data_IF_989900171204
#
_entry.id   IF_989900171204
#
_cell.length_a   1.000
_cell.length_b   1.000
_cell.length_c   1.000
_cell.angle_alpha   90.00
_cell.angle_beta   90.00
_cell.angle_gamma   90.00
#
_symmetry.space_group_name_H-M   'P 1'
#
loop_
_entity.id
_entity.type
_entity.pdbx_description
1 polymer ?
#
# COMPACT_ATOMS: atom_id res chain seq x y z
N UNK A 1 -3.13 3.73 -17.54
CA UNK A 1 -3.86 4.46 -16.08
C UNK A 1 -3.30 4.45 -14.82
N UNK A 2 -3.23 3.16 -13.56
CA UNK A 2 -2.80 3.51 -12.60
C UNK A 2 -0.79 3.23 -12.75
N UNK A 3 -0.50 2.62 -13.51
CA UNK A 3 1.24 2.54 -13.94
C UNK A 3 1.64 3.49 -14.11
N UNK A 4 0.92 4.42 -15.08
CA UNK A 4 1.45 6.03 -15.68
C UNK A 4 1.25 7.23 -14.59
N UNK A 5 0.33 6.59 -13.46
CA UNK A 5 0.19 7.58 -12.34
C UNK A 5 1.04 7.19 -10.97
N UNK A 6 1.89 6.24 -10.85
CA UNK A 6 2.60 5.85 -9.87
C UNK A 6 3.70 6.36 -10.33
N UNK A 7 4.17 6.26 -11.75
CA UNK A 7 5.46 7.04 -12.45
C UNK A 7 5.10 7.89 -12.49
N UNK A 8 4.24 9.28 -12.46
CA UNK A 8 3.98 10.81 -12.22
C UNK A 8 4.61 10.58 -10.98
N UNK A 9 3.84 10.08 -10.21
CA UNK A 9 3.76 9.92 -8.56
C UNK A 9 5.38 9.88 -7.77
N UNK A 10 6.04 9.52 -8.58
CA UNK A 10 7.80 8.97 -8.06
C UNK A 10 8.44 10.43 -8.90
N UNK A 11 8.07 10.81 -9.86
CA UNK A 11 8.84 11.92 -10.71
C UNK A 11 8.59 13.24 -9.41
N UNK A 12 7.12 13.29 -9.16
CA UNK A 12 6.31 14.37 -8.18
C UNK A 12 7.19 14.40 -7.37
N UNK A 13 6.98 13.35 -6.46
CA UNK A 13 8.04 12.86 -4.81
C UNK A 13 9.38 13.58 -4.86
N UNK A 14 10.14 13.10 -6.24
CA UNK A 14 11.25 13.17 -6.24
C UNK A 14 12.08 14.57 -6.68
N UNK A 15 11.28 14.86 -7.01
CA UNK A 15 11.82 16.93 -7.09
C UNK A 15 11.14 17.50 -6.18
N UNK A 16 10.05 17.35 -5.59
CA UNK A 16 9.62 17.70 -4.15
C UNK A 16 10.68 18.09 -3.40
N UNK A 17 11.41 16.89 -2.81
CA UNK A 17 12.44 17.26 -2.04
C UNK A 17 12.10 17.34 -0.34
N UNK A 18 11.14 16.94 -0.57
CA UNK A 18 10.35 16.41 1.04
C UNK A 18 11.21 15.10 1.66
N UNK A 19 11.73 15.24 2.28
CA UNK A 19 12.22 13.87 3.14
C UNK A 19 11.07 13.29 4.24
N UNK A 20 10.29 14.01 4.23
CA UNK A 20 9.01 13.59 5.07
C UNK A 20 7.84 14.38 5.06
N UNK A 21 6.86 13.51 5.47
CA UNK A 21 5.40 13.77 5.04
C UNK A 21 4.58 13.37 6.09
N UNK A 22 3.85 14.45 6.87
CA UNK A 22 2.82 13.92 7.89
C UNK A 22 1.65 13.14 6.76
N UNK A 23 1.38 11.95 8.02
CA UNK A 23 0.46 11.00 7.47
C UNK A 23 0.02 10.25 8.34
N UNK A 24 -1.27 10.47 8.76
CA UNK A 24 -1.64 9.39 9.44
C UNK A 24 -1.35 8.01 10.05
N UNK A 25 -1.67 8.10 11.20
CA UNK A 25 -1.03 6.32 11.60
C UNK A 25 -1.84 4.99 11.52
N UNK A 26 -3.14 5.33 10.88
CA UNK A 26 -3.78 4.11 10.65
C UNK A 26 -3.54 4.13 8.73
N UNK A 27 -3.02 5.34 8.16
CA UNK A 27 -2.85 5.29 6.64
C UNK A 27 -1.35 4.55 6.79
N UNK A 28 -0.17 4.91 7.54
CA UNK A 28 1.30 4.13 7.87
C UNK A 28 0.38 2.60 7.79
N UNK A 29 0.12 2.47 8.48
CA UNK A 29 0.03 0.73 9.18
C UNK A 29 -0.86 0.30 7.73
N UNK A 30 -1.51 0.95 7.12
CA UNK A 30 -2.22 0.22 5.81
C UNK A 30 -1.28 0.21 4.93
N UNK A 31 -0.35 0.92 4.96
CA UNK A 31 0.55 1.27 3.18
C UNK A 31 1.74 -0.14 3.74
N UNK A 32 2.16 -0.18 5.26
CA UNK A 32 2.91 -0.88 5.23
C UNK A 32 2.70 -2.58 5.20
N UNK A 33 1.15 -2.71 5.40
CA UNK A 33 0.55 -3.92 4.91
C UNK A 33 0.56 -4.08 3.98
N UNK A 34 0.05 -3.26 3.22
CA UNK A 34 0.41 -3.19 1.37
C UNK A 34 1.87 -3.61 0.88
N UNK A 35 2.31 -3.24 1.29
CA UNK A 35 4.20 -3.11 1.24
C UNK A 35 4.37 -5.05 1.48
N UNK A 36 4.08 -5.02 2.90
CA UNK A 36 4.05 -6.35 3.19
C UNK A 36 3.48 -7.81 2.55
N UNK A 37 2.05 -7.28 2.12
CA UNK A 37 1.67 -8.08 1.02
C UNK A 37 2.27 -8.20 -0.18
N UNK A 38 2.78 -7.58 -0.87
CA UNK A 38 3.12 -7.32 -2.60
C UNK A 38 4.79 -7.78 -2.05
N UNK A 39 5.58 -7.78 -1.04
CA UNK A 39 7.03 -8.35 -0.50
C UNK A 39 7.03 -9.87 -0.13
N UNK A 40 5.84 -10.21 0.49
CA UNK A 40 5.95 -11.66 0.70
C UNK A 40 5.09 -12.65 -0.68
N UNK A 41 5.13 -11.67 -1.61
CA UNK A 41 4.53 -12.30 -2.81
C UNK A 41 5.42 -11.89 -4.08
N UNK A 42 6.27 -11.88 -3.47
CA UNK A 42 7.34 -10.78 -5.07
C UNK A 42 7.95 -12.22 -6.30
N UNK A 43 8.53 -13.09 -5.56
CA UNK A 43 8.62 -14.23 -6.39
C UNK A 43 7.50 -14.60 -7.68
N UNK A 44 6.28 -14.18 -7.17
CA UNK A 44 5.06 -14.35 -8.22
C UNK A 44 5.10 -13.32 -8.86
N UNK A 45 5.21 -12.26 -8.57
CA UNK A 45 4.76 -10.56 -9.14
C UNK A 45 5.84 -10.82 -10.62
N UNK A 46 7.42 -11.57 -10.84
CA UNK A 46 8.04 -11.61 -11.54
C UNK A 46 8.12 -12.85 -12.54
N UNK A 47 6.80 -13.00 -12.67
CA UNK A 47 6.86 -14.40 -13.00
C UNK A 47 5.21 -14.38 -13.93
N UNK A 48 5.25 -14.13 -15.06
CA UNK A 48 3.88 -13.83 -15.90
C UNK A 48 3.05 -15.04 -16.21
N UNK A 49 3.30 -16.27 -15.27
CA UNK A 49 2.49 -17.30 -15.17
C UNK A 49 1.74 -17.67 -13.90
N UNK A 50 1.92 -16.24 -12.89
CA UNK A 50 1.85 -16.56 -11.30
C UNK A 50 0.01 -17.31 -11.24
N UNK A 51 0.44 -18.30 -10.35
CA UNK A 51 -0.95 -19.20 -10.89
C UNK A 51 -2.11 -18.45 -10.09
N UNK A 52 -3.30 -19.53 -10.09
CA UNK A 52 -5.10 -18.64 -10.01
C UNK A 52 -4.96 -18.38 -8.23
N UNK A 53 -3.63 -19.65 -7.39
CA UNK A 53 -3.86 -19.50 -6.00
C UNK A 53 -3.28 -18.46 -5.68
N UNK A 54 -2.10 -18.21 -5.85
CA UNK A 54 -0.74 -17.46 -5.85
C UNK A 54 -1.76 -15.71 -6.27
N UNK A 55 -2.49 -15.79 -7.16
CA UNK A 55 -3.24 -13.95 -7.46
C UNK A 55 -4.23 -14.16 -6.08
N UNK A 56 -4.93 -15.36 -6.10
CA UNK A 56 -6.25 -15.75 -5.17
C UNK A 56 -5.53 -14.57 -3.98
N UNK A 57 -4.13 -15.57 -3.00
CA UNK A 57 -3.71 -15.00 -1.66
C UNK A 57 -3.03 -13.75 -1.99
N UNK A 58 -2.59 -12.98 -2.99
CA UNK A 58 -2.37 -11.63 -2.79
C UNK A 58 -3.73 -10.72 -2.97
N UNK A 59 -4.79 -11.11 -3.58
CA UNK A 59 -5.94 -10.33 -3.82
C UNK A 59 -6.56 -10.37 -2.16
N UNK A 60 -6.55 -11.35 -1.09
CA UNK A 60 -7.18 -11.69 -0.05
C UNK A 60 -6.38 -10.83 1.08
N UNK A 61 -5.24 -10.91 1.09
CA UNK A 61 -4.19 -10.09 1.51
C UNK A 61 -4.17 -8.62 1.62
N UNK A 62 -4.58 -7.65 0.45
CA UNK A 62 -5.14 -6.68 -0.10
C UNK A 62 -6.37 -6.14 0.35
N UNK A 63 -6.99 -7.30 0.42
CA UNK A 63 -8.56 -7.36 0.70
C UNK A 63 -8.53 -6.97 2.15
N UNK A 64 -8.05 -7.87 3.09
CA UNK A 64 -7.93 -7.62 4.24
C UNK A 64 -7.20 -6.38 4.98
N UNK A 65 -6.20 -6.22 4.33
CA UNK A 65 -5.50 -4.96 4.61
C UNK A 65 -5.98 -3.72 4.81
N UNK A 66 -7.02 -3.17 3.75
CA UNK A 66 -7.94 -2.44 3.74
C UNK A 66 -8.74 -2.37 4.25
N UNK A 67 -9.88 -3.87 4.51
CA UNK A 67 -10.87 -3.87 5.69
C UNK A 67 -10.48 -3.73 6.75
N UNK A 68 -9.38 -3.62 7.33
CA UNK A 68 -8.66 -3.19 8.41
C UNK A 68 -8.89 -1.79 8.29
N UNK A 69 -7.82 -1.19 7.87
CA UNK A 69 -7.95 -0.32 7.37
C UNK A 69 -9.44 0.80 7.93
N UNK A 70 -10.12 0.50 6.92
CA UNK A 70 -11.75 1.24 7.16
C UNK A 70 -12.50 0.95 8.02
N UNK A 71 -12.48 0.05 8.71
CA UNK A 71 -12.87 -0.47 10.09
C UNK A 71 -12.65 0.43 11.06
N UNK A 72 -10.99 0.45 11.10
CA UNK A 72 -10.37 1.70 11.65
C UNK A 72 -10.72 2.82 11.84
N UNK A 73 -10.44 3.74 10.37
CA UNK A 73 -11.30 4.55 9.99
C UNK A 73 -12.70 5.43 10.01
N UNK A 74 -13.62 4.37 10.12
CA UNK A 74 -14.70 4.68 10.43
C UNK A 74 -15.02 4.82 11.87
N UNK A 75 -14.29 4.63 13.02
CA UNK A 75 -14.34 3.99 14.24
C UNK A 75 -13.95 5.56 14.65
N UNK A 76 -12.80 6.14 13.86
CA UNK A 76 -11.75 6.87 14.64
C UNK A 76 -11.47 7.78 13.59
N UNK A 77 -11.47 7.95 12.58
CA UNK A 77 -10.62 8.77 11.39
C UNK A 77 -9.22 8.11 10.83
N UNK A 78 -8.17 9.28 10.16
CA UNK A 78 -6.96 8.27 9.89
C UNK A 78 -5.84 8.51 11.09
N UNK A 79 -6.06 8.75 12.49
CA UNK A 79 -5.54 8.77 13.66
C UNK A 79 -4.85 9.78 13.84
N UNK A 80 -3.71 9.80 14.50
CA UNK A 80 -2.70 10.87 14.58
C UNK A 80 -1.35 11.11 13.60
N UNK A 81 -1.24 12.32 13.17
CA UNK A 81 -0.15 12.69 11.78
C UNK A 81 1.34 11.81 12.23
N UNK A 82 1.50 10.89 11.45
CA UNK A 82 3.04 10.84 12.10
C UNK A 82 3.55 11.37 10.54
N UNK A 83 5.15 11.45 11.05
CA UNK A 83 6.39 11.45 10.14
C UNK A 83 6.94 10.40 9.52
N UNK A 84 6.94 10.30 8.29
CA UNK A 84 7.55 9.18 7.66
C UNK A 84 8.36 9.53 6.59
#
# INVERSE_FOLDING_TARGET
YLREHLAFLEGLFGRAGTGVVPIGERVVAWMEAVEAAFAGHRGILDRPDAGPEARRSLLDALGEAFSAYRAAAYDGGPGIPMEV
#
